data_IF_311609348991
#
_entry.id   IF_311609348991
#
_cell.length_a   1.000
_cell.length_b   1.000
_cell.length_c   1.000
_cell.angle_alpha   90.00
_cell.angle_beta   90.00
_cell.angle_gamma   90.00
#
_symmetry.space_group_name_H-M   'P 1'
#
loop_
_entity.id
_entity.type
_entity.pdbx_description
1 polymer ?
#
# COMPACT_ATOMS: atom_id res chain seq x y z
N UNK A 1 -12.70 17.68 21.16
CA UNK A 1 -11.58 16.91 21.18
C UNK A 1 -12.01 16.17 22.70
N UNK A 2 -11.99 14.98 22.51
CA UNK A 2 -12.30 13.39 23.40
C UNK A 2 -11.12 14.21 24.33
N UNK A 3 -12.14 13.43 25.99
CA UNK A 3 -11.01 13.69 26.89
C UNK A 3 -10.35 12.33 26.76
N UNK A 4 -8.57 12.64 27.58
CA UNK A 4 -7.45 11.98 27.15
C UNK A 4 -7.11 11.77 28.66
N UNK A 5 -6.64 10.70 29.06
CA UNK A 5 -5.96 10.03 29.95
C UNK A 5 -4.20 9.93 30.12
N UNK A 6 -3.37 10.23 30.59
CA UNK A 6 -2.07 9.87 30.70
C UNK A 6 -1.99 8.11 31.26
N UNK A 7 -1.32 7.52 30.66
CA UNK A 7 -0.50 5.91 31.05
C UNK A 7 0.11 6.25 32.16
N UNK A 8 -0.36 5.67 33.22
CA UNK A 8 0.38 6.16 34.41
C UNK A 8 2.18 5.39 34.48
N UNK A 9 2.56 4.93 33.43
CA UNK A 9 3.56 4.24 33.50
C UNK A 9 4.67 4.70 32.46
N UNK A 10 4.03 5.56 31.10
CA UNK A 10 4.51 5.41 29.87
C UNK A 10 4.05 6.99 29.51
N UNK A 11 4.97 8.15 29.30
CA UNK A 11 4.47 9.40 29.45
C UNK A 11 4.47 9.55 27.80
N UNK A 12 4.89 8.78 26.64
CA UNK A 12 4.58 8.99 25.57
C UNK A 12 3.14 7.85 24.64
N UNK A 13 2.66 7.91 25.90
CA UNK A 13 0.71 7.10 25.89
C UNK A 13 -0.11 7.70 26.24
N UNK A 14 -1.11 8.16 25.94
CA UNK A 14 -2.27 8.65 25.86
C UNK A 14 -3.51 7.81 25.90
N UNK A 15 -4.20 7.70 26.83
CA UNK A 15 -6.04 7.01 26.69
C UNK A 15 -6.75 7.69 26.31
N UNK A 16 -7.54 7.28 24.96
CA UNK A 16 -8.50 8.23 24.57
C UNK A 16 -9.74 7.53 25.01
N UNK A 17 -10.60 8.10 26.08
CA UNK A 17 -11.60 8.02 27.04
C UNK A 17 -13.19 8.14 26.18
N UNK A 18 -13.19 8.42 24.93
CA UNK A 18 -14.31 7.84 24.30
C UNK A 18 -14.11 6.89 23.65
N UNK A 19 -13.49 5.84 23.48
CA UNK A 19 -13.14 5.05 22.56
C UNK A 19 -11.97 3.86 23.47
N UNK A 20 -11.63 4.67 24.31
CA UNK A 20 -10.66 3.48 25.21
C UNK A 20 -9.38 2.82 24.00
N UNK A 21 -9.15 3.76 23.21
CA UNK A 21 -7.97 3.73 22.43
C UNK A 21 -6.53 4.09 23.20
N UNK A 22 -5.79 3.64 22.69
CA UNK A 22 -4.21 3.68 23.42
C UNK A 22 -3.37 4.44 22.37
N UNK A 23 -3.09 5.84 22.48
CA UNK A 23 -2.46 6.86 21.15
C UNK A 23 -0.97 7.03 21.51
N UNK A 24 -0.12 6.38 20.51
CA UNK A 24 0.82 7.37 20.63
C UNK A 24 1.34 8.54 20.30
N UNK A 25 2.52 9.37 21.85
CA UNK A 25 2.46 10.53 21.45
C UNK A 25 3.78 11.35 21.35
N UNK A 26 4.59 10.12 21.72
CA UNK A 26 6.05 10.86 20.78
C UNK A 26 6.43 10.62 19.12
N UNK A 27 6.38 12.39 18.92
CA UNK A 27 6.36 12.30 17.95
C UNK A 27 7.00 11.91 16.36
N UNK A 28 8.48 11.58 17.17
CA UNK A 28 9.54 10.68 16.56
C UNK A 28 8.94 9.21 16.55
N UNK A 29 8.19 8.57 17.18
CA UNK A 29 7.70 7.29 16.97
C UNK A 29 6.53 7.66 16.09
N UNK A 30 5.50 8.07 16.13
CA UNK A 30 4.92 8.56 14.61
C UNK A 30 5.15 8.73 13.55
N UNK A 31 6.16 9.84 13.39
CA UNK A 31 6.90 9.82 11.99
C UNK A 31 7.45 9.00 11.63
N UNK A 32 8.34 7.65 12.01
CA UNK A 32 8.83 6.85 11.89
C UNK A 32 7.41 5.98 11.06
N UNK A 33 6.33 5.75 11.80
CA UNK A 33 5.26 4.98 11.62
C UNK A 33 4.75 5.41 9.75
N UNK A 34 4.86 6.76 10.11
CA UNK A 34 4.20 7.39 8.95
C UNK A 34 5.15 6.80 7.62
N UNK A 35 6.14 7.51 7.61
CA UNK A 35 7.37 7.08 6.62
C UNK A 35 7.29 5.90 6.46
N UNK A 36 7.43 4.45 7.01
CA UNK A 36 7.26 3.39 6.78
C UNK A 36 5.95 2.81 6.39
N UNK A 37 4.59 3.81 6.97
CA UNK A 37 3.48 3.22 5.83
C UNK A 37 3.41 3.55 4.20
N UNK A 38 3.87 5.50 4.11
CA UNK A 38 4.50 5.77 2.89
C UNK A 38 5.32 4.81 2.05
N UNK A 39 6.60 4.60 2.21
CA UNK A 39 7.02 3.35 1.80
C UNK A 39 6.22 2.21 1.23
N UNK A 40 5.75 1.46 2.21
CA UNK A 40 4.87 0.31 1.88
C UNK A 40 3.82 0.68 0.85
N UNK A 41 2.86 1.52 0.83
CA UNK A 41 2.26 2.00 0.29
C UNK A 41 2.41 2.53 -1.61
N UNK A 42 3.85 3.20 -1.38
CA UNK A 42 4.35 3.64 -3.06
C UNK A 42 4.89 1.92 -3.59
N UNK A 43 5.26 0.86 -2.28
CA UNK A 43 5.83 -0.33 -3.28
C UNK A 43 4.88 -0.81 -3.79
N UNK A 44 3.26 -1.23 -2.87
CA UNK A 44 2.38 -1.48 -3.62
C UNK A 44 1.44 -1.17 -4.85
N UNK A 45 2.02 0.18 -5.01
CA UNK A 45 1.38 0.98 -5.69
C UNK A 45 2.55 0.44 -7.18
N UNK A 46 3.54 0.36 -7.16
CA UNK A 46 4.59 -0.09 -7.91
C UNK A 46 4.30 -1.68 -8.14
N UNK A 47 3.94 -2.57 -7.38
CA UNK A 47 3.76 -3.72 -7.41
C UNK A 47 2.49 -3.87 -8.41
N UNK A 48 1.34 -3.05 -8.10
CA UNK A 48 0.06 -2.73 -8.49
C UNK A 48 0.24 -2.54 -10.35
N UNK A 49 0.92 -1.62 -10.66
CA UNK A 49 1.94 -1.12 -12.30
C UNK A 49 2.42 -1.92 -12.73
N UNK A 50 3.25 -3.05 -11.87
CA UNK A 50 4.12 -3.85 -12.56
C UNK A 50 2.86 -5.15 -13.29
N UNK A 51 1.90 -5.76 -12.29
CA UNK A 51 1.39 -6.28 -12.93
C UNK A 51 -0.14 -6.09 -13.91
N UNK A 52 -0.54 -4.78 -13.99
CA UNK A 52 -0.84 -4.28 -15.11
C UNK A 52 -0.09 -4.49 -16.20
N UNK A 53 1.10 -3.85 -16.48
CA UNK A 53 2.03 -3.44 -17.44
C UNK A 53 2.30 -5.13 -17.92
N UNK A 54 2.29 -6.27 -17.19
CA UNK A 54 2.52 -7.82 -17.40
C UNK A 54 1.11 -8.24 -18.10
N UNK A 55 -0.17 -8.09 -17.39
CA UNK A 55 -1.09 -8.34 -18.50
C UNK A 55 -1.39 -7.48 -19.80
N UNK A 56 -0.93 -6.39 -20.07
CA UNK A 56 -0.97 -5.38 -20.81
C UNK A 56 0.14 -6.31 -22.28
N UNK A 57 1.36 -6.58 -21.36
CA UNK A 57 2.07 -7.39 -22.32
C UNK A 57 1.79 -8.87 -22.67
N UNK A 58 1.04 -9.45 -21.71
CA UNK A 58 0.61 -10.56 -22.11
C UNK A 58 -0.71 -10.60 -23.18
N UNK A 59 -1.40 -9.48 -23.23
CA UNK A 59 -2.65 -9.32 -24.52
C UNK A 59 -1.91 -8.73 -25.97
N UNK A 60 -0.76 -8.09 -25.64
CA UNK A 60 -0.14 -7.51 -26.52
C UNK A 60 0.53 -8.95 -27.56
N UNK A 61 1.23 -9.78 -26.70
CA UNK A 61 2.03 -11.31 -27.28
C UNK A 61 0.74 -12.48 -27.76
N UNK A 62 -0.75 -11.97 -27.09
CA UNK A 62 -2.05 -13.18 -27.92
C UNK A 62 -2.38 -12.06 -29.19
N UNK A 63 -2.53 -11.19 -29.49
CA UNK A 63 -2.75 -10.15 -30.45
C UNK A 63 -2.28 -10.29 -31.71
N UNK A 64 -0.38 -10.58 -31.29
CA UNK A 64 0.49 -10.51 -32.46
C UNK A 64 0.79 -11.99 -32.56
N UNK A 65 0.39 -13.01 -31.70
CA UNK A 65 0.29 -14.11 -32.09
C UNK A 65 -0.96 -14.50 -33.21
N UNK A 66 -1.97 -13.78 -33.15
CA UNK A 66 -3.23 -14.19 -34.03
C UNK A 66 -3.16 -13.17 -35.23
N UNK A 67 -2.62 -12.23 -35.06
CA UNK A 67 -1.80 -11.20 -36.79
C UNK A 67 -0.71 -12.50 -37.14
N UNK A 68 0.32 -13.37 -36.75
CA UNK A 68 1.06 -14.39 -36.66
C UNK A 68 0.69 -15.16 -37.45
N UNK A 69 -0.85 -15.75 -36.90
CA UNK A 69 -1.36 -17.12 -37.73
C UNK A 69 -2.05 -16.09 -38.65
N UNK A 70 -2.62 -15.29 -38.82
CA UNK A 70 -3.50 -14.75 -40.12
C UNK A 70 -2.66 -14.84 -41.50
N UNK A 71 -1.66 -14.21 -41.19
CA UNK A 71 -0.62 -14.09 -41.82
C UNK A 71 0.37 -14.96 -42.48
N UNK A 72 0.69 -15.87 -41.90
CA UNK A 72 1.17 -17.09 -41.67
C UNK A 72 0.95 -18.55 -42.08
N UNK A 73 -0.76 -18.09 -42.57
CA UNK A 73 -1.01 -18.91 -43.84
C UNK A 73 -1.40 -20.21 -43.26
N UNK A 74 -1.83 -21.08 -42.04
CA UNK A 74 -2.20 -21.92 -42.32
C UNK A 74 -2.89 -22.82 -43.12
N UNK A 75 -2.60 -23.20 -44.12
CA UNK A 75 -3.34 -24.52 -44.58
C UNK A 75 -3.54 -25.75 -44.08
#
# INVERSE_FOLDING_TARGET
MGDKARVKDNLNYVKDLDNFAILNTNKAAVAKHEQKMAELRRQKQVEAEINSLKSEVSDIKDMLGQILKAVGGEK
#
